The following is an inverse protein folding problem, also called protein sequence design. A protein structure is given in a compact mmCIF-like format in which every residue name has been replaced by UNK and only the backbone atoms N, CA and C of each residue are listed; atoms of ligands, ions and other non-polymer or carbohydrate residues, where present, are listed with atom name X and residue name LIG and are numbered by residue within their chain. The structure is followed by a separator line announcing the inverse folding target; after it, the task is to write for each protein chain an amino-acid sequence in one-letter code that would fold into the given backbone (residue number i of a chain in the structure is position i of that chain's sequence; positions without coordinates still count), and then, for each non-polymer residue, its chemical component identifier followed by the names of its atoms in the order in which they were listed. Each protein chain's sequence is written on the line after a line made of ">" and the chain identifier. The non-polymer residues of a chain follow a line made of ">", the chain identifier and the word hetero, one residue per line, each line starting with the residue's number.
data_IF_924530380111
#
_entry.id   IF_924530380111
#
_cell.length_a   1.000
_cell.length_b   1.000
_cell.length_c   1.000
_cell.angle_alpha   90.00
_cell.angle_beta   90.00
_cell.angle_gamma   90.00
#
_symmetry.space_group_name_H-M   'P 1'
#
loop_
_entity.id
_entity.type
_entity.pdbx_description
1 polymer ?
#
# COMPACT_ATOMS: atom_id res chain seq x y z
N UNK A 1 49.42 -68.33 -31.60
CA UNK A 1 49.36 -66.33 -31.57
C UNK A 1 48.18 -65.49 -31.64
N UNK A 2 47.61 -65.53 -31.01
CA UNK A 2 46.05 -64.21 -31.26
C UNK A 2 46.69 -63.12 -31.07
N UNK A 3 46.53 -62.01 -32.12
CA UNK A 3 46.85 -60.65 -32.07
C UNK A 3 45.00 -60.04 -31.83
N UNK A 4 45.55 -59.49 -30.39
CA UNK A 4 44.03 -58.83 -29.88
C UNK A 4 44.09 -57.13 -30.15
N UNK A 5 43.25 -56.93 -31.30
CA UNK A 5 42.93 -55.74 -31.94
C UNK A 5 42.46 -54.87 -30.77
N UNK A 6 42.86 -53.49 -30.45
CA UNK A 6 41.95 -52.56 -29.26
C UNK A 6 41.33 -51.61 -30.34
N UNK A 7 39.72 -51.91 -30.13
CA UNK A 7 38.57 -51.03 -30.54
C UNK A 7 38.42 -50.06 -29.52
N UNK A 8 39.58 -48.85 -28.91
CA UNK A 8 38.97 -48.13 -27.93
C UNK A 8 38.57 -46.68 -28.33
N UNK A 9 39.31 -46.14 -29.64
CA UNK A 9 39.68 -45.21 -29.93
C UNK A 9 38.40 -44.18 -30.77
N UNK A 10 37.43 -45.22 -31.26
CA UNK A 10 36.14 -44.84 -31.71
C UNK A 10 34.83 -44.33 -31.17
N UNK A 11 34.92 -44.98 -29.82
CA UNK A 11 33.77 -44.43 -28.76
C UNK A 11 34.21 -43.82 -28.20
N UNK A 12 35.27 -42.79 -28.37
CA UNK A 12 35.67 -41.55 -26.93
C UNK A 12 34.44 -40.38 -27.58
N UNK A 13 34.81 -39.96 -28.85
CA UNK A 13 34.63 -39.17 -29.64
C UNK A 13 32.59 -38.81 -29.38
N UNK A 14 32.16 -39.91 -29.76
CA UNK A 14 30.67 -40.10 -29.12
C UNK A 14 30.51 -39.93 -27.80
N UNK A 15 30.94 -40.43 -26.79
CA UNK A 15 31.06 -40.14 -25.11
C UNK A 15 31.25 -38.80 -25.13
N UNK A 16 31.92 -38.02 -25.68
CA UNK A 16 32.23 -36.71 -25.47
C UNK A 16 31.02 -36.16 -26.23
N UNK A 17 30.56 -36.46 -27.38
CA UNK A 17 29.28 -35.23 -27.95
C UNK A 17 27.88 -35.88 -27.08
N UNK A 18 27.86 -37.08 -26.09
CA UNK A 18 26.79 -37.41 -25.28
C UNK A 18 26.79 -36.71 -24.30
N UNK A 19 28.02 -36.48 -23.58
CA UNK A 19 28.40 -35.41 -22.47
C UNK A 19 28.21 -33.95 -22.93
N UNK A 20 28.51 -33.40 -23.33
CA UNK A 20 28.28 -32.10 -24.48
C UNK A 20 26.69 -31.69 -24.40
N UNK A 21 25.83 -32.92 -24.77
CA UNK A 21 24.63 -32.99 -24.96
C UNK A 21 23.87 -33.01 -23.66
N UNK A 22 24.47 -33.78 -23.30
CA UNK A 22 23.67 -33.88 -21.55
C UNK A 22 24.03 -32.66 -20.83
N UNK A 23 25.05 -32.52 -20.75
CA UNK A 23 25.42 -30.94 -19.85
C UNK A 23 24.51 -30.20 -21.00
N UNK A 24 24.24 -29.64 -22.28
CA UNK A 24 23.57 -28.66 -22.17
C UNK A 24 21.92 -28.84 -22.18
N UNK A 25 21.72 -30.31 -21.97
CA UNK A 25 20.09 -30.36 -21.71
C UNK A 25 19.66 -29.97 -20.07
N UNK A 26 20.94 -30.45 -19.03
CA UNK A 26 20.53 -29.93 -17.91
C UNK A 26 20.69 -28.56 -17.76
N UNK A 27 22.13 -27.54 -18.28
CA UNK A 27 21.63 -26.27 -18.35
C UNK A 27 20.60 -25.76 -18.96
N UNK A 28 19.90 -25.89 -20.15
CA UNK A 28 18.67 -25.31 -20.38
C UNK A 28 17.54 -25.85 -19.34
N UNK A 29 16.85 -27.01 -19.48
CA UNK A 29 16.11 -27.28 -18.38
C UNK A 29 16.41 -26.35 -17.12
N UNK A 30 17.55 -26.19 -16.29
CA UNK A 30 18.05 -25.68 -14.96
C UNK A 30 17.79 -24.08 -15.40
N UNK A 31 18.04 -23.18 -16.51
CA UNK A 31 17.76 -22.06 -16.89
C UNK A 31 15.71 -21.75 -16.91
N UNK A 32 15.24 -22.93 -17.55
CA UNK A 32 14.11 -22.89 -17.12
C UNK A 32 12.96 -22.82 -16.04
N UNK A 33 13.64 -24.12 -15.44
CA UNK A 33 13.51 -23.86 -13.79
C UNK A 33 13.37 -22.68 -13.36
N UNK A 34 14.86 -21.75 -12.87
CA UNK A 34 14.64 -20.54 -12.28
C UNK A 34 13.91 -19.66 -12.92
N UNK A 35 13.73 -19.69 -13.91
CA UNK A 35 13.17 -18.15 -14.98
C UNK A 35 11.75 -18.47 -14.48
N UNK A 36 11.34 -19.81 -14.28
CA UNK A 36 9.46 -20.17 -13.79
C UNK A 36 9.66 -19.67 -12.65
N UNK A 37 10.97 -19.82 -11.31
CA UNK A 37 10.43 -19.68 -10.32
C UNK A 37 10.79 -18.10 -10.25
N UNK A 38 11.60 -17.29 -10.61
CA UNK A 38 11.42 -16.35 -10.88
C UNK A 38 10.22 -15.24 -10.94
N UNK A 39 9.45 -15.88 -12.08
CA UNK A 39 8.12 -15.16 -12.50
C UNK A 39 7.07 -15.80 -10.91
N UNK A 40 6.81 -16.73 -10.65
CA UNK A 40 6.11 -17.25 -9.91
C UNK A 40 6.97 -15.86 -8.67
N UNK A 41 8.11 -15.79 -7.74
CA UNK A 41 8.90 -14.79 -7.34
C UNK A 41 8.16 -13.66 -7.41
N UNK A 42 7.85 -12.38 -8.57
CA UNK A 42 7.27 -11.77 -8.87
C UNK A 42 5.96 -11.80 -8.91
N UNK A 43 5.54 -12.82 -9.30
CA UNK A 43 3.51 -12.21 -8.88
C UNK A 43 3.66 -12.72 -7.57
N UNK A 44 4.02 -13.48 -7.02
CA UNK A 44 3.75 -13.38 -4.84
C UNK A 44 4.33 -12.03 -4.50
N UNK A 45 5.27 -11.35 -5.05
CA UNK A 45 5.61 -10.18 -4.38
C UNK A 45 4.53 -9.12 -4.77
N UNK A 46 4.23 -8.83 -6.04
CA UNK A 46 3.08 -8.04 -6.20
C UNK A 46 2.13 -8.51 -5.31
N UNK A 47 1.34 -9.19 -5.70
CA UNK A 47 0.28 -9.25 -4.54
C UNK A 47 0.46 -9.24 -3.20
N UNK A 48 2.07 -9.07 -2.27
CA UNK A 48 2.16 -8.79 -1.26
C UNK A 48 2.35 -7.55 -0.99
N UNK A 49 2.77 -7.01 -1.91
CA UNK A 49 2.74 -5.60 -1.82
C UNK A 49 1.48 -4.60 -1.68
N UNK A 50 0.69 -5.20 -2.68
CA UNK A 50 -1.07 -4.71 -2.65
C UNK A 50 -1.61 -5.04 -1.26
N UNK A 51 -1.54 -6.41 -1.07
CA UNK A 51 -2.28 -6.83 0.23
C UNK A 51 -1.58 -5.63 1.58
N UNK A 52 -0.17 -5.14 1.42
CA UNK A 52 -0.07 -4.13 2.66
C UNK A 52 -0.57 -2.75 2.11
N UNK A 53 -0.88 -2.40 1.06
CA UNK A 53 -1.11 -0.88 0.70
C UNK A 53 -2.85 -1.56 1.05
N UNK A 54 -3.63 -2.20 0.97
CA UNK A 54 -4.64 -2.72 1.24
C UNK A 54 -4.89 -2.72 2.72
N UNK A 55 -3.81 -2.99 3.78
CA UNK A 55 -4.05 -3.19 4.74
C UNK A 55 -3.90 -1.77 5.54
N UNK A 56 -2.89 -1.00 4.81
CA UNK A 56 -2.56 0.14 5.41
C UNK A 56 -4.05 1.48 5.17
N UNK A 57 -4.60 0.99 3.76
CA UNK A 57 -5.38 1.81 3.33
C UNK A 57 -7.12 1.50 4.87
N UNK A 58 -7.02 0.40 5.10
CA UNK A 58 -7.84 -0.33 5.85
C UNK A 58 -7.91 0.61 7.26
N UNK A 59 -6.20 0.24 7.79
CA UNK A 59 -6.06 1.16 9.34
C UNK A 59 -6.30 2.61 9.17
N UNK A 60 -5.89 3.05 7.97
CA UNK A 60 -5.81 4.34 8.23
C UNK A 60 -7.62 5.14 8.35
N UNK A 61 -8.60 4.20 6.95
CA UNK A 61 -9.74 4.56 7.05
C UNK A 61 -10.78 4.35 8.52
N UNK A 62 -10.06 3.29 8.98
CA UNK A 62 -10.54 3.05 10.27
C UNK A 62 -10.16 3.81 11.48
N UNK A 63 -9.09 4.56 11.27
CA UNK A 63 -8.53 5.10 12.83
C UNK A 63 -9.08 6.65 12.20
N UNK A 64 -9.41 6.91 10.78
CA UNK A 64 -10.19 8.42 10.40
C UNK A 64 -12.14 8.25 11.20
N UNK A 65 -12.59 6.93 10.95
CA UNK A 65 -13.59 6.70 11.22
C UNK A 65 -13.52 6.95 12.91
N UNK A 66 -12.72 5.70 13.58
CA UNK A 66 -12.30 5.92 15.19
C UNK A 66 -12.27 7.97 15.91
N UNK A 67 -11.90 8.78 15.51
CA UNK A 67 -11.15 9.87 15.16
C UNK A 67 -12.82 10.27 15.21
N UNK A 68 -13.39 9.98 14.36
CA UNK A 68 -15.14 10.90 13.86
C UNK A 68 -14.20 11.65 13.06
N UNK A 69 -13.00 11.71 12.07
CA UNK A 69 -13.12 12.42 10.86
C UNK A 69 -13.61 12.40 9.66
N UNK A 70 -14.54 11.08 9.52
CA UNK A 70 -15.21 10.55 8.32
C UNK A 70 -16.19 9.89 8.87
N UNK A 71 -17.29 9.34 8.29
CA UNK A 71 -18.45 8.04 8.48
C UNK A 71 -17.78 7.12 7.16
N UNK A 72 -18.98 6.05 8.20
CA UNK A 72 -18.79 4.78 7.01
C UNK A 72 -19.59 5.23 5.63
N UNK A 73 -20.49 5.76 5.42
CA UNK A 73 -20.86 6.28 4.42
C UNK A 73 -19.93 6.98 3.19
N UNK A 74 -19.78 7.80 3.77
CA UNK A 74 -18.14 8.85 3.30
C UNK A 74 -16.91 7.68 2.62
N UNK A 75 -16.80 6.68 3.21
CA UNK A 75 -15.62 5.92 2.79
C UNK A 75 -15.80 4.69 2.17
N UNK A 76 -17.23 4.08 2.25
CA UNK A 76 -17.61 3.64 1.39
C UNK A 76 -17.51 4.00 -0.24
N UNK A 77 -16.80 3.19 -0.93
CA UNK A 77 -16.86 3.57 -2.85
C UNK A 77 -15.71 3.55 -2.90
N UNK A 78 -14.97 4.23 -4.60
CA UNK A 78 -13.87 4.06 -4.76
C UNK A 78 -12.64 5.00 -4.00
N UNK A 79 -12.02 4.62 -4.27
CA UNK A 79 -10.73 5.47 -3.63
C UNK A 79 -9.81 6.67 -4.88
N UNK A 80 -10.40 7.68 -4.48
CA UNK A 80 -9.69 9.07 -5.27
C UNK A 80 -8.47 9.87 -4.44
N UNK A 81 -8.11 8.88 -3.61
CA UNK A 81 -7.18 9.92 -2.64
C UNK A 81 -6.19 8.78 -2.27
N UNK A 82 -5.46 8.22 -2.75
CA UNK A 82 -3.82 7.66 -2.26
C UNK A 82 -2.60 8.96 -2.10
N UNK A 83 -3.01 9.04 -0.98
CA UNK A 83 -1.66 9.91 -0.35
C UNK A 83 -0.29 9.15 -0.03
N UNK A 84 0.35 8.94 -1.12
CA UNK A 84 1.59 7.63 -1.11
C UNK A 84 2.00 8.46 -0.28
N UNK A 85 3.20 7.74 1.37
CA UNK A 85 3.83 8.45 2.27
C UNK A 85 4.97 9.00 1.01
N UNK A 86 5.52 10.44 1.07
CA UNK A 86 6.81 10.89 0.45
C UNK A 86 7.20 11.48 1.55
N UNK A 87 8.01 10.37 2.16
CA UNK A 87 9.53 10.45 2.69
C UNK A 87 10.28 10.99 1.60
N UNK A 88 10.27 12.44 1.79
CA UNK A 88 11.02 13.17 1.10
C UNK A 88 11.53 14.75 1.74
N UNK A 89 12.19 14.64 2.72
CA UNK A 89 12.65 15.89 3.11
C UNK A 89 14.01 15.81 2.36
N UNK A 90 14.05 15.65 0.60
CA UNK A 90 15.01 15.76 0.12
C UNK A 90 14.55 16.42 -1.37
N UNK A 91 15.09 17.96 -1.35
CA UNK A 91 14.79 18.18 -2.52
C UNK A 91 15.49 17.92 -3.92
N UNK A 92 14.93 16.57 -4.63
CA UNK A 92 15.71 16.39 -5.89
C UNK A 92 15.32 15.23 -6.74
N UNK A 93 14.50 14.27 -5.92
CA UNK A 93 13.62 13.08 -6.60
C UNK A 93 12.41 12.89 -6.47
N UNK A 94 11.47 13.71 -7.35
CA UNK A 94 10.37 13.49 -7.63
C UNK A 94 10.27 11.95 -8.31
N UNK A 95 10.68 10.59 -7.67
CA UNK A 95 9.81 9.69 -8.02
C UNK A 95 8.58 9.79 -8.68
N UNK A 96 8.67 10.38 -9.79
CA UNK A 96 7.07 9.88 -10.31
C UNK A 96 6.20 8.48 -9.94
N UNK A 97 5.44 8.58 -8.91
CA UNK A 97 4.95 6.99 -8.88
C UNK A 97 3.98 7.39 -10.55
N UNK A 98 4.36 6.70 -11.12
CA UNK A 98 4.10 6.34 -12.59
C UNK A 98 2.63 5.76 -12.38
N UNK A 99 1.59 6.68 -13.07
CA UNK A 99 -0.22 6.16 -12.79
C UNK A 99 0.16 4.77 -13.29
N UNK A 100 0.63 4.13 -14.40
CA UNK A 100 0.91 2.99 -14.80
C UNK A 100 1.54 2.20 -13.83
N UNK A 101 2.18 2.48 -12.78
CA UNK A 101 2.32 1.18 -11.40
C UNK A 101 1.41 0.98 -10.68
N UNK A 102 0.05 0.70 -11.12
CA UNK A 102 -1.01 0.49 -10.71
C UNK A 102 -1.48 0.73 -8.88
N UNK A 103 -0.44 1.62 -8.80
CA UNK A 103 -1.13 2.77 -7.75
C UNK A 103 -2.01 3.98 -7.65
N UNK A 104 -2.51 3.84 -9.02
CA UNK A 104 -3.44 4.75 -9.47
C UNK A 104 -4.62 4.80 -8.41
N UNK A 105 -5.19 6.67 -8.44
CA UNK A 105 -6.47 6.46 -7.82
C UNK A 105 -7.59 5.75 -8.78
N UNK A 106 -8.68 5.26 -7.50
CA UNK A 106 -10.03 4.17 -8.66
C UNK A 106 -9.33 2.93 -8.62
N UNK A 107 -8.45 2.76 -8.28
CA UNK A 107 -7.93 1.10 -8.14
C UNK A 107 -8.77 0.12 -7.01
N UNK A 108 -8.62 0.74 -6.04
CA UNK A 108 -9.20 0.40 -4.98
C UNK A 108 -10.74 0.47 -4.34
N UNK A 109 -11.61 -0.28 -4.02
CA UNK A 109 -12.93 0.36 -3.49
C UNK A 109 -12.59 -0.50 -2.16
N UNK A 110 -13.07 0.39 -1.22
CA UNK A 110 -13.32 0.21 0.00
C UNK A 110 -15.20 -0.44 0.20
N UNK A 111 -15.25 -0.97 1.06
CA UNK A 111 -16.87 -1.46 1.29
C UNK A 111 -16.77 -1.43 3.40
N UNK A 112 -17.66 -0.36 3.77
CA UNK A 112 -17.80 -0.54 4.93
C UNK A 112 -18.91 -0.86 5.62
N UNK A 113 -18.91 -2.11 6.38
CA UNK A 113 -20.18 -2.73 6.98
C UNK A 113 -20.04 -2.11 8.92
N UNK A 114 -21.66 -1.71 9.26
CA UNK A 114 -21.30 -1.78 10.36
C UNK A 114 -22.23 -1.97 11.05
N UNK A 115 -22.39 -2.87 12.66
CA UNK A 115 -23.23 -3.84 13.13
C UNK A 115 -23.12 -3.29 14.62
N UNK A 116 -24.07 -3.48 15.33
CA UNK A 116 -24.35 -2.99 16.56
C UNK A 116 -23.82 -4.14 17.60
N UNK A 117 -22.79 -3.93 18.16
CA UNK A 117 -22.21 -4.81 19.38
C UNK A 117 -23.02 -5.81 20.66
N UNK A 118 -23.13 -6.59 21.20
CA UNK A 118 -23.55 -7.06 22.12
C UNK A 118 -22.98 -5.83 23.54
N UNK A 119 -21.55 -5.35 23.23
CA UNK A 119 -21.09 -4.14 24.32
C UNK A 119 -22.09 -3.16 24.06
N UNK A 120 -22.51 -2.47 25.10
CA UNK A 120 -23.37 -1.42 24.91
C UNK A 120 -21.90 -0.58 24.78
N UNK A 121 -22.43 0.79 23.94
CA UNK A 121 -21.64 1.77 23.04
C UNK A 121 -20.30 1.37 22.15
N UNK A 122 -20.49 -0.02 22.04
CA UNK A 122 -19.25 -0.51 20.63
C UNK A 122 -20.58 -0.61 19.73
N UNK A 123 -19.41 -0.71 18.47
CA UNK A 123 -20.52 -1.12 17.25
C UNK A 123 -18.99 -2.20 16.78
N UNK A 124 -19.77 -2.92 15.95
CA UNK A 124 -18.54 -4.06 15.33
C UNK A 124 -18.09 -3.15 13.79
N UNK A 125 -17.02 -2.80 12.80
CA UNK A 125 -16.91 -2.45 11.57
C UNK A 125 -16.15 -3.01 11.23
N UNK A 126 -16.71 -3.51 9.99
CA UNK A 126 -16.05 -4.48 9.29
C UNK A 126 -15.80 -3.34 7.85
N UNK A 127 -13.99 -3.50 7.41
CA UNK A 127 -13.66 -2.62 6.47
C UNK A 127 -13.13 -3.79 5.20
N UNK A 128 -13.79 -3.89 4.44
CA UNK A 128 -13.01 -4.90 3.25
C UNK A 128 -12.76 -3.96 1.64
N UNK A 129 -11.30 -4.56 1.45
CA UNK A 129 -10.34 -3.62 0.23
C UNK A 129 -10.60 -4.63 -0.62
N UNK A 130 -11.14 -3.89 -2.05
CA UNK A 130 -11.04 -4.51 -3.25
C UNK A 130 -9.54 -4.16 -4.26
N UNK A 131 -9.76 -4.81 -5.21
CA UNK A 131 -8.73 -4.30 -6.41
C UNK A 131 -9.68 -4.42 -7.48
N UNK A 132 -10.29 -3.38 -7.58
CA UNK A 132 -11.40 -3.09 -9.06
C UNK A 132 -10.48 -3.71 -10.19
N UNK A 133 -9.26 -3.51 -10.15
CA UNK A 133 -8.67 -3.90 -12.12
C UNK A 133 -7.96 -4.72 -12.03
N UNK A 134 -8.26 -5.85 -10.63
CA UNK A 134 -8.09 -7.14 -10.81
C UNK A 134 -6.17 -7.35 -11.14
N UNK A 135 -5.75 -6.17 -11.06
CA UNK A 135 -3.98 -6.06 -11.41
C UNK A 135 -3.16 -7.34 -10.41
N UNK A 136 -3.48 -7.27 -9.19
CA UNK A 136 -2.54 -8.04 -8.15
C UNK A 136 -3.03 -9.50 -8.08
N UNK A 137 -3.49 -10.19 -8.68
CA UNK A 137 -3.79 -11.66 -8.59
C UNK A 137 -4.31 -11.92 -9.92
N UNK A 138 -3.46 -12.62 -10.51
CA UNK A 138 -3.49 -13.11 -11.73
C UNK A 138 -4.23 -14.58 -11.60
N UNK A 139 -5.62 -14.48 -10.98
CA UNK A 139 -6.44 -15.56 -11.02
C UNK A 139 -7.77 -15.59 -11.52
N UNK A 140 -8.13 -14.17 -11.43
CA UNK A 140 -9.62 -13.74 -12.04
C UNK A 140 -8.79 -13.73 -13.58
N UNK A 141 -9.33 -14.78 -13.93
CA UNK A 141 -9.90 -14.53 -15.66
C UNK A 141 -11.03 -14.37 -16.26
N UNK A 142 -12.14 -13.55 -15.78
CA UNK A 142 -13.27 -13.21 -15.51
C UNK A 142 -13.12 -11.59 -15.25
N UNK A 143 -13.55 -10.67 -16.59
CA UNK A 143 -12.84 -9.01 -16.66
C UNK A 143 -14.12 -8.20 -16.35
N UNK A 144 -14.85 -9.02 -14.71
CA UNK A 144 -15.71 -7.85 -14.16
C UNK A 144 -15.71 -7.87 -12.61
N UNK A 145 -15.05 -9.40 -11.83
CA UNK A 145 -14.99 -9.50 -10.22
C UNK A 145 -13.57 -8.61 -9.85
N UNK A 146 -14.43 -7.65 -8.63
CA UNK A 146 -14.00 -7.02 -7.84
C UNK A 146 -13.47 -8.23 -7.00
N UNK A 147 -11.91 -8.12 -6.59
CA UNK A 147 -11.06 -8.77 -5.64
C UNK A 147 -11.38 -8.51 -4.41
N UNK A 148 -11.46 -9.49 -3.53
CA UNK A 148 -11.02 -9.12 -1.75
C UNK A 148 -9.46 -9.11 -1.68
N UNK A 149 -8.96 -8.08 -1.16
CA UNK A 149 -7.53 -8.41 -1.06
C UNK A 149 -7.73 -8.58 0.43
N UNK A 150 -8.46 -7.32 1.08
CA UNK A 150 -7.77 -7.13 2.62
C UNK A 150 -9.54 -7.43 3.27
N UNK A 151 -9.54 -7.71 4.30
CA UNK A 151 -10.60 -7.11 5.35
C UNK A 151 -10.08 -6.93 7.02
N UNK A 152 -10.56 -5.52 7.25
CA UNK A 152 -10.16 -5.34 8.59
C UNK A 152 -11.38 -5.43 9.47
N UNK A 153 -11.36 -5.93 10.53
CA UNK A 153 -12.79 -5.78 11.61
C UNK A 153 -12.17 -5.63 12.85
N UNK A 154 -12.83 -4.53 13.38
CA UNK A 154 -12.44 -4.27 14.83
C UNK A 154 -14.11 -3.40 15.91
N UNK A 155 -13.61 -3.50 16.72
CA UNK A 155 -14.77 -2.73 17.97
C UNK A 155 -14.74 -1.57 18.14
N UNK A 156 -15.32 -0.25 17.36
CA UNK A 156 -15.03 1.10 17.81
C UNK A 156 -15.87 1.55 18.60
N UNK A 157 -15.76 2.57 19.36
CA UNK A 157 -16.77 3.21 19.44
C UNK A 157 -17.35 4.54 18.87
N UNK A 158 -18.23 3.95 17.91
CA UNK A 158 -18.95 5.32 17.01
C UNK A 158 -19.96 6.34 17.86
N UNK A 159 -19.44 7.33 17.72
CA UNK A 159 -19.82 8.52 18.53
C UNK A 159 -21.29 8.65 17.46
N UNK A 160 -22.60 8.17 18.26
CA UNK A 160 -23.78 7.93 17.74
C UNK A 160 -24.37 9.63 18.01
N UNK A 161 -24.60 10.00 16.58
CA UNK A 161 -25.22 11.88 16.26
C UNK A 161 -24.29 12.03 15.22
N UNK A 162 -23.93 12.00 13.96
CA UNK A 162 -23.47 13.21 12.72
C UNK A 162 -24.26 13.44 11.70
N UNK A 163 -25.41 12.73 11.73
CA UNK A 163 -26.52 13.42 10.96
C UNK A 163 -26.75 14.81 11.16
N UNK A 164 -26.53 15.87 10.36
CA UNK A 164 -26.90 17.34 10.59
C UNK A 164 -26.12 18.51 11.37
N UNK A 165 -24.45 17.87 11.41
CA UNK A 165 -23.39 18.82 11.39
C UNK A 165 -22.45 19.53 10.03
N UNK A 166 -23.11 19.14 8.73
CA UNK A 166 -22.42 19.27 7.55
C UNK A 166 -22.83 21.07 7.45
N UNK A 167 -22.65 21.59 8.24
CA UNK A 167 -22.51 23.06 8.15
C UNK A 167 -22.22 24.10 8.83
N UNK A 168 -21.37 24.11 10.23
CA UNK A 168 -21.26 24.49 11.05
C UNK A 168 -19.54 24.92 10.12
N UNK A 169 -19.51 26.04 9.34
CA UNK A 169 -18.47 26.98 9.14
C UNK A 169 -17.63 27.19 10.40
N UNK A 170 -16.14 26.84 10.81
CA UNK A 170 -15.27 26.87 11.12
C UNK A 170 -15.15 28.25 11.58
N UNK A 171 -16.11 28.81 12.52
CA UNK A 171 -15.75 30.06 13.28
C UNK A 171 -14.24 30.18 13.60
N UNK A 172 -12.86 30.56 12.80
CA UNK A 172 -11.77 30.51 13.02
C UNK A 172 -11.67 31.72 13.30
N UNK A 173 -12.51 33.33 13.53
CA UNK A 173 -12.46 34.20 13.53
C UNK A 173 -12.65 34.68 15.07
N UNK A 174 -12.91 33.66 16.11
CA UNK A 174 -13.53 34.28 17.59
C UNK A 174 -12.09 34.03 18.15
N UNK A 175 -10.97 33.24 18.08
CA UNK A 175 -9.47 32.82 18.96
C UNK A 175 -8.35 34.29 18.62
N UNK A 176 -8.63 34.96 17.04
CA UNK A 176 -7.60 35.86 17.01
C UNK A 176 -7.82 37.39 17.98
N UNK A 177 -9.43 37.65 18.47
CA UNK A 177 -9.85 39.12 19.02
C UNK A 177 -9.24 39.45 20.00
N UNK A 178 -8.28 38.65 20.65
CA UNK A 178 -7.61 38.60 21.91
C UNK A 178 -6.40 39.63 22.18
N UNK A 179 -5.67 39.38 20.79
CA UNK A 179 -4.40 39.94 20.65
C UNK A 179 -4.35 41.61 20.56
N UNK A 180 -5.19 42.15 20.72
CA UNK A 180 -5.28 43.45 20.51
C UNK A 180 -4.04 44.29 21.61
N UNK A 181 -3.09 44.30 21.41
CA UNK A 181 -2.06 44.77 21.36
C UNK A 181 -2.02 45.52 22.94
N UNK A 182 -1.08 45.34 23.82
CA UNK A 182 -0.68 46.26 24.38
C UNK A 182 0.83 46.74 23.90
N UNK A 183 0.47 48.30 24.46
CA UNK A 183 1.83 49.22 23.53
C UNK A 183 2.96 49.11 24.39
N UNK A 184 3.96 48.90 24.30
CA UNK A 184 5.35 48.57 25.11
C UNK A 184 5.51 50.50 25.08
N UNK A 185 5.47 50.61 26.18
CA UNK A 185 5.39 51.94 26.08
C UNK A 185 7.30 52.13 26.92
N UNK A 186 8.15 52.26 26.19
CA UNK A 186 9.90 52.37 25.94
C UNK A 186 9.78 53.37 26.44
N UNK A 187 9.12 54.69 27.00
CA UNK A 187 10.04 56.23 26.99
C UNK A 187 9.82 56.23 28.68
N UNK A 188 11.04 55.24 28.90
CA UNK A 188 11.30 55.63 30.39
C UNK A 188 13.00 55.85 30.38
N UNK A 189 13.64 56.33 29.89
CA UNK A 189 15.33 56.42 29.85
C UNK A 189 15.48 58.16 30.78
N UNK A 190 15.25 58.03 32.16
CA UNK A 190 15.91 59.45 32.98
C UNK A 190 17.25 59.33 32.55
N UNK A 191 17.35 60.67 32.49
CA UNK A 191 18.01 61.66 32.26
C UNK A 191 19.44 61.13 33.95
N UNK A 192 20.55 61.87 34.20
CA UNK A 192 21.28 61.60 35.32
C UNK A 192 20.54 63.31 36.09
N UNK A 193 22.00 63.05 37.39
CA UNK A 193 22.93 63.31 37.35
C UNK A 193 24.05 63.40 38.21
N UNK A 194 25.30 63.85 37.59
CA UNK A 194 26.26 64.00 38.52
C UNK A 194 26.28 64.36 40.18
N UNK A 195 26.75 63.69 40.69
CA UNK A 195 28.09 64.38 41.53
C UNK A 195 28.82 63.59 42.15
#
# INVERSE_FOLDING_TARGET
>A
MRLTVPHHRRNRHGAVLLEILIALALFVSSGAVILGAVSTIRMRFAANVDRTIAAHLAATRMAELEAGLTTAERIDGTVTDIVAPSDAADDDVRVAIDEDAGLGTGRWRLVVETERSRFSQLSAVTIRVYDTKGLGTAVAANTDDEVEVYVLRSLVHLRAGGSDAAGEEFEQDEVMRGLDREPIDSTRRGEGPER
#
